data_IF_392957067277
#
_entry.id   IF_392957067277
#
_cell.length_a   1.000
_cell.length_b   1.000
_cell.length_c   1.000
_cell.angle_alpha   90.00
_cell.angle_beta   90.00
_cell.angle_gamma   90.00
#
_symmetry.space_group_name_H-M   'P 1'
#
loop_
_entity.id
_entity.type
_entity.pdbx_description
1 polymer ?
#
# COMPACT_ATOMS: atom_id res chain seq x y z
N UNK A 1 13.46 -10.60 3.06
CA UNK A 1 13.99 -9.45 2.96
C UNK A 1 12.91 -8.10 2.85
N UNK A 2 12.97 -6.77 3.39
CA UNK A 2 12.29 -5.93 3.62
C UNK A 2 12.90 -4.19 2.94
N UNK A 3 11.89 -3.63 2.65
CA UNK A 3 12.75 -2.19 2.00
C UNK A 3 11.56 -1.33 2.86
N UNK A 4 12.55 -0.49 3.58
CA UNK A 4 11.38 0.60 4.46
C UNK A 4 11.34 1.90 3.76
N UNK A 5 9.70 1.89 3.58
CA UNK A 5 9.44 3.60 3.67
C UNK A 5 9.45 4.63 4.18
N UNK A 6 8.87 3.87 5.91
CA UNK A 6 9.12 5.16 6.81
C UNK A 6 9.75 4.65 8.25
N UNK A 7 10.33 5.40 9.60
CA UNK A 7 10.37 5.05 10.55
C UNK A 7 9.15 5.85 10.86
N UNK A 8 8.55 5.32 12.06
CA UNK A 8 7.45 5.90 13.24
C UNK A 8 8.01 5.98 14.63
N UNK A 9 7.94 6.86 15.41
CA UNK A 9 8.50 7.50 16.38
C UNK A 9 6.76 7.40 17.25
N UNK A 10 6.69 5.88 17.70
CA UNK A 10 5.53 5.47 18.28
C UNK A 10 5.77 5.00 19.56
N UNK A 11 4.69 5.22 20.68
CA UNK A 11 4.13 4.63 21.76
C UNK A 11 3.02 4.17 21.82
N UNK A 12 2.59 3.79 22.86
CA UNK A 12 1.06 3.37 23.34
C UNK A 12 -0.24 4.50 23.42
N UNK A 13 0.70 5.76 23.29
CA UNK A 13 -0.21 7.19 23.52
C UNK A 13 -0.37 7.41 21.94
N UNK A 14 0.32 6.96 21.17
CA UNK A 14 0.20 7.69 19.62
C UNK A 14 1.30 8.19 18.82
N UNK A 15 1.57 8.15 17.52
CA UNK A 15 2.41 8.67 16.71
C UNK A 15 3.40 9.69 16.73
N UNK A 16 4.31 10.25 17.55
CA UNK A 16 5.04 11.44 17.80
C UNK A 16 5.82 12.17 16.46
N UNK A 17 5.97 11.47 15.64
CA UNK A 17 7.11 11.49 14.38
C UNK A 17 7.11 10.67 13.20
N UNK A 18 7.29 10.82 12.22
CA UNK A 18 7.31 9.80 11.28
C UNK A 18 9.01 10.04 10.26
N UNK A 19 9.68 9.23 9.63
CA UNK A 19 10.74 9.91 8.61
C UNK A 19 10.33 8.54 7.87
N UNK A 20 10.49 9.57 6.91
CA UNK A 20 10.12 9.21 5.54
C UNK A 20 11.38 8.61 4.92
N UNK A 21 11.93 7.70 3.70
CA UNK A 21 12.95 7.36 2.65
C UNK A 21 12.66 8.06 1.97
N UNK A 22 13.87 8.64 1.78
CA UNK A 22 14.10 9.37 -0.25
C UNK A 22 13.42 8.24 -0.78
N UNK A 23 12.80 8.59 -1.75
CA UNK A 23 12.36 8.01 -3.23
C UNK A 23 13.91 7.59 -3.76
N UNK A 24 15.08 8.03 -3.68
CA UNK A 24 16.01 7.40 -4.84
C UNK A 24 16.89 6.26 -3.51
N UNK A 25 16.57 6.59 -2.16
CA UNK A 25 17.38 5.28 -1.45
C UNK A 25 16.33 4.55 -1.02
N UNK A 26 14.81 4.76 -1.00
CA UNK A 26 13.84 3.19 -1.22
C UNK A 26 14.45 2.51 -2.62
N UNK A 27 14.59 3.25 -3.71
CA UNK A 27 14.87 2.72 -4.96
C UNK A 27 15.57 1.73 -4.76
N UNK A 28 16.93 2.35 -4.13
CA UNK A 28 17.96 1.36 -3.97
C UNK A 28 18.12 0.36 -2.98
N UNK A 29 17.48 0.69 -1.56
CA UNK A 29 16.73 -0.51 -0.95
C UNK A 29 16.38 -2.15 -2.21
N UNK A 30 15.13 -1.31 -2.70
CA UNK A 30 14.55 -2.90 -4.09
C UNK A 30 15.29 -3.27 -4.70
N UNK A 31 16.62 -2.33 -5.91
CA UNK A 31 17.43 -2.72 -6.32
C UNK A 31 18.13 -3.98 -5.74
N UNK A 32 18.56 -3.50 -3.98
CA UNK A 32 19.38 -4.39 -3.78
C UNK A 32 19.02 -6.24 -3.68
N UNK A 33 17.42 -5.83 -3.13
CA UNK A 33 16.71 -6.76 -2.99
C UNK A 33 16.50 -7.71 -4.11
N UNK A 34 16.41 -7.34 -5.40
CA UNK A 34 15.78 -8.05 -6.08
C UNK A 34 16.73 -8.33 -7.27
N UNK A 35 18.28 -7.52 -7.45
CA UNK A 35 19.41 -7.76 -8.00
C UNK A 35 20.08 -9.15 -6.99
N UNK A 36 19.62 -9.36 -5.70
CA UNK A 36 20.31 -10.35 -5.28
C UNK A 36 19.56 -12.03 -4.74
N UNK A 37 18.47 -11.58 -3.60
CA UNK A 37 17.47 -12.67 -3.67
C UNK A 37 16.13 -12.31 -4.08
N UNK A 38 16.44 -12.91 -5.58
CA UNK A 38 14.57 -12.33 -6.12
C UNK A 38 13.61 -12.83 -5.30
N UNK A 39 12.51 -11.87 -5.08
CA UNK A 39 11.47 -12.52 -3.71
C UNK A 39 10.54 -13.38 -4.97
N UNK A 40 9.87 -14.68 -4.23
CA UNK A 40 8.83 -15.58 -4.69
C UNK A 40 7.63 -14.40 -4.59
N UNK A 41 7.21 -13.81 -3.57
CA UNK A 41 6.56 -13.03 -3.32
C UNK A 41 6.97 -11.66 -2.58
N UNK A 42 5.82 -10.48 -2.72
CA UNK A 42 6.00 -9.58 -2.16
C UNK A 42 4.75 -8.94 -1.74
N UNK A 43 5.04 -8.36 -0.14
CA UNK A 43 3.76 -7.68 0.26
C UNK A 43 4.22 -6.73 0.54
N UNK A 44 3.04 -5.47 0.26
CA UNK A 44 3.05 -3.96 0.31
C UNK A 44 2.37 -3.67 1.72
N UNK A 45 2.87 -3.38 2.38
CA UNK A 45 1.96 -2.66 3.67
C UNK A 45 2.09 -0.58 3.51
N UNK A 46 2.46 -0.20 4.55
CA UNK A 46 2.09 1.04 4.11
C UNK A 46 3.28 1.74 3.38
N UNK A 47 2.27 3.10 2.87
CA UNK A 47 3.08 3.72 1.91
C UNK A 47 2.41 5.08 1.91
N UNK A 48 2.87 5.85 2.38
CA UNK A 48 2.54 7.53 2.63
C UNK A 48 2.35 8.67 1.69
N UNK A 49 3.26 7.81 0.83
CA UNK A 49 3.59 9.38 0.04
C UNK A 49 3.87 8.91 -1.59
N UNK A 50 3.46 9.43 -2.53
CA UNK A 50 3.10 9.73 -4.02
C UNK A 50 3.93 8.82 -4.57
N UNK A 51 5.24 9.82 -4.24
CA UNK A 51 7.06 9.41 -4.81
C UNK A 51 7.57 7.99 -4.89
N UNK A 52 7.35 7.77 -3.19
CA UNK A 52 7.39 6.26 -3.03
C UNK A 52 6.45 5.01 -3.51
N UNK A 53 5.18 5.23 -3.82
CA UNK A 53 4.21 4.55 -4.09
C UNK A 53 4.88 4.85 -6.19
N UNK A 54 4.86 5.80 -6.82
CA UNK A 54 5.30 5.65 -7.90
C UNK A 54 6.86 4.53 -8.02
N UNK A 55 7.50 4.81 -6.72
CA UNK A 55 9.04 4.24 -6.79
C UNK A 55 8.59 2.73 -6.59
N UNK A 56 7.86 2.19 -6.28
CA UNK A 56 7.39 1.00 -5.71
C UNK A 56 6.89 0.34 -7.08
N UNK A 57 5.88 1.05 -7.92
CA UNK A 57 5.00 0.39 -9.05
C UNK A 57 6.11 0.22 -10.29
N UNK A 58 7.09 1.47 -10.38
CA UNK A 58 8.08 0.99 -11.20
C UNK A 58 9.19 0.13 -10.97
N UNK A 59 9.89 -0.19 -9.92
CA UNK A 59 10.22 -1.44 -9.72
C UNK A 59 9.94 -2.78 -9.67
N UNK A 60 8.30 -3.12 -9.29
CA UNK A 60 7.20 -3.75 -9.83
C UNK A 60 7.50 -4.18 -11.10
N UNK A 61 7.15 -3.52 -12.22
CA UNK A 61 7.16 -3.64 -13.17
C UNK A 61 8.47 -3.62 -13.72
N UNK A 62 9.38 -3.01 -13.62
CA UNK A 62 10.87 -3.28 -14.37
C UNK A 62 11.42 -5.03 -13.95
N UNK A 63 10.88 -5.17 -12.93
CA UNK A 63 11.81 -6.53 -12.23
C UNK A 63 10.93 -7.84 -12.19
N UNK A 64 9.70 -7.68 -12.88
CA UNK A 64 8.57 -8.45 -13.60
C UNK A 64 8.01 -9.39 -12.21
N UNK A 65 7.82 -8.27 -10.74
CA UNK A 65 7.48 -9.17 -9.64
C UNK A 65 6.02 -9.26 -9.63
N UNK A 66 6.14 -10.84 -8.71
CA UNK A 66 4.86 -11.80 -8.83
C UNK A 66 4.29 -12.22 -7.51
N UNK A 67 3.08 -12.52 -7.58
CA UNK A 67 2.34 -12.87 -6.06
C UNK A 67 2.44 -11.74 -5.13
N UNK A 68 2.02 -10.50 -5.83
CA UNK A 68 1.82 -9.50 -5.34
C UNK A 68 0.68 -9.60 -4.00
N UNK A 69 0.79 -8.96 -2.94
CA UNK A 69 -0.48 -8.51 -1.86
C UNK A 69 0.10 -7.49 -1.69
N UNK A 70 -1.25 -6.72 -1.27
CA UNK A 70 -1.83 -5.14 -1.38
C UNK A 70 -2.23 -4.51 -0.13
N UNK A 71 -1.59 -4.48 1.14
CA UNK A 71 -2.34 -3.85 2.26
C UNK A 71 -2.55 -2.43 2.55
N UNK A 72 -3.75 -1.94 1.46
CA UNK A 72 -3.53 -0.03 1.45
C UNK A 72 -3.99 -0.10 3.26
N UNK A 73 -3.27 0.39 3.55
CA UNK A 73 -3.21 0.85 4.84
C UNK A 73 -3.38 2.48 5.19
N UNK A 74 -4.37 2.68 5.32
CA UNK A 74 -4.81 4.58 5.11
C UNK A 74 -5.85 4.94 6.11
N UNK A 75 -5.67 4.31 7.17
CA UNK A 75 -6.18 4.89 8.16
C UNK A 75 -5.95 3.94 9.65
N UNK A 76 -5.02 4.77 10.94
CA UNK A 76 -4.41 4.24 11.63
C UNK A 76 -5.81 3.68 12.69
N UNK A 77 -5.38 2.84 13.73
CA UNK A 77 -6.32 2.13 14.37
C UNK A 77 -7.21 3.52 15.39
N UNK A 78 -6.41 4.71 15.63
CA UNK A 78 -7.08 6.11 16.34
C UNK A 78 -8.20 6.28 15.35
N UNK A 79 -8.42 6.49 14.05
CA UNK A 79 -8.83 7.06 12.63
C UNK A 79 -8.21 8.30 11.89
N UNK A 80 -7.06 8.59 12.40
CA UNK A 80 -6.17 9.26 11.80
C UNK A 80 -6.22 8.89 10.24
N UNK A 81 -6.15 9.69 9.43
CA UNK A 81 -5.84 9.32 7.84
C UNK A 81 -4.19 9.57 7.79
N UNK A 82 -3.68 8.22 7.51
CA UNK A 82 -2.37 7.95 7.26
C UNK A 82 -1.54 8.27 6.29
N UNK A 83 -2.36 8.35 5.14
CA UNK A 83 -1.93 8.27 3.31
C UNK A 83 -2.71 9.71 2.96
N UNK A 84 -2.22 10.64 2.07
CA UNK A 84 -2.47 12.07 1.23
C UNK A 84 -3.41 11.40 0.46
N UNK A 85 -4.53 12.19 0.25
CA UNK A 85 -5.33 12.50 -0.93
C UNK A 85 -4.68 12.03 -2.37
N UNK A 86 -3.89 12.59 -3.17
CA UNK A 86 -2.71 12.79 -3.99
C UNK A 86 -2.34 11.23 -3.84
N UNK A 87 -1.77 10.50 -2.79
CA UNK A 87 -1.21 9.36 -2.91
C UNK A 87 -2.05 8.12 -2.82
N UNK A 88 -3.61 8.41 -1.92
CA UNK A 88 -4.48 7.65 -2.33
C UNK A 88 -5.22 6.97 -3.97
N UNK A 89 -5.20 8.62 -4.57
CA UNK A 89 -5.25 8.26 -6.24
C UNK A 89 -4.07 7.34 -6.40
N UNK A 90 -2.70 7.53 -6.99
CA UNK A 90 -2.07 7.15 -7.50
C UNK A 90 -1.50 5.98 -6.39
N UNK A 91 -1.99 5.11 -5.28
CA UNK A 91 -1.69 3.76 -5.30
C UNK A 91 -3.26 2.93 -6.02
N UNK A 92 -4.23 3.30 -6.08
CA UNK A 92 -5.61 2.98 -6.92
C UNK A 92 -4.79 2.61 -8.52
N UNK A 93 -4.31 3.79 -9.03
CA UNK A 93 -4.28 3.59 -10.39
C UNK A 93 -3.03 2.98 -11.03
N UNK A 94 -2.04 3.01 -9.80
CA UNK A 94 -0.51 2.32 -10.26
C UNK A 94 -0.01 1.15 -9.22
N UNK A 95 -0.93 1.01 -7.75
CA UNK A 95 -0.22 -0.12 -7.56
C UNK A 95 -1.69 -1.60 -7.35
N UNK A 96 -3.08 -0.50 -7.13
CA UNK A 96 -3.95 -1.59 -7.26
C UNK A 96 -4.05 -2.77 -8.08
N UNK A 97 -3.52 -1.86 -9.67
CA UNK A 97 -3.44 -2.62 -10.59
C UNK A 97 -2.60 -3.80 -10.84
N UNK A 98 -1.61 -3.84 -10.06
CA UNK A 98 -0.54 -4.73 -10.31
C UNK A 98 -0.58 -5.94 -8.82
N UNK A 99 -1.54 -5.47 -8.21
CA UNK A 99 -1.28 -6.53 -6.91
C UNK A 99 -2.43 -7.53 -7.66
N UNK A 100 -2.16 -8.77 -7.16
CA UNK A 100 -2.84 -9.69 -7.06
C UNK A 100 -3.45 -9.94 -6.06
N UNK A 101 -3.12 -9.74 -4.96
CA UNK A 101 -4.78 -9.84 -3.75
C UNK A 101 -4.43 -8.55 -2.86
N UNK A 102 -5.54 -8.01 -2.74
CA UNK A 102 -5.92 -6.79 -1.64
C UNK A 102 -6.38 -6.97 -0.12
N UNK A 103 -5.79 -6.32 0.54
CA UNK A 103 -6.56 -6.71 1.43
C UNK A 103 -6.95 -5.85 2.51
N UNK A 104 -7.85 -4.64 2.18
CA UNK A 104 -8.53 -3.56 2.73
C UNK A 104 -9.15 -3.95 3.77
N UNK A 105 -9.37 -3.20 5.01
CA UNK A 105 -10.31 -3.32 6.24
C UNK A 105 -11.56 -2.74 5.57
N UNK A 106 -12.86 -2.74 6.29
CA UNK A 106 -14.17 -2.23 6.19
C UNK A 106 -13.53 -0.25 5.89
N UNK A 107 -12.84 0.37 6.64
CA UNK A 107 -13.00 1.77 6.91
C UNK A 107 -12.17 2.09 5.05
N UNK A 108 -11.23 1.07 5.00
CA UNK A 108 -9.95 1.56 3.41
C UNK A 108 -11.02 1.26 2.49
N UNK A 109 -11.87 0.14 2.88
CA UNK A 109 -12.74 -0.22 1.55
C UNK A 109 -13.68 0.92 1.04
N UNK A 110 -14.29 1.83 1.94
CA UNK A 110 -15.20 2.32 2.10
C UNK A 110 -14.23 3.79 1.18
N UNK A 111 -13.10 4.12 1.59
CA UNK A 111 -12.22 5.29 1.21
C UNK A 111 -11.59 5.01 -0.01
N UNK A 112 -11.34 3.38 -0.62
CA UNK A 112 -11.02 3.37 -1.90
C UNK A 112 -11.99 3.00 -2.65
N UNK A 113 -13.44 3.09 -2.31
CA UNK A 113 -14.01 2.75 -3.16
C UNK A 113 -15.42 4.17 -3.60
N UNK A 114 -15.32 4.54 -2.22
CA UNK A 114 -16.22 6.17 -2.13
C UNK A 114 -17.84 5.36 -1.59
N UNK A 115 -17.85 4.28 -1.73
CA UNK A 115 -19.09 3.43 -0.75
C UNK A 115 -18.91 3.29 0.27
N UNK A 116 -19.85 3.40 1.42
CA UNK A 116 -20.68 3.01 2.71
C UNK A 116 -20.90 1.40 2.53
N UNK A 117 -20.28 0.88 3.92
CA UNK A 117 -20.64 -0.92 4.01
C UNK A 117 -20.92 -0.91 5.32
N UNK A 118 -22.49 -0.86 5.17
CA UNK A 118 -22.77 -1.26 6.47
C UNK A 118 -23.90 -2.31 6.18
N UNK A 119 -23.67 -3.33 5.38
CA UNK A 119 -24.30 -4.87 5.05
C UNK A 119 -23.21 -5.27 4.87
N UNK A 120 -23.84 -6.74 4.96
CA UNK A 120 -23.10 -7.96 4.31
C UNK A 120 -23.33 -7.92 3.07
N UNK A 121 -24.16 -7.22 2.19
CA UNK A 121 -25.05 -7.13 1.03
C UNK A 121 -24.20 -5.98 0.04
N UNK A 122 -23.63 -5.12 0.94
CA UNK A 122 -22.66 -4.15 0.41
C UNK A 122 -21.52 -4.61 0.37
N UNK A 123 -21.22 -5.20 1.36
CA UNK A 123 -19.02 -5.91 0.96
C UNK A 123 -19.41 -6.85 0.02
N UNK A 124 -20.37 -7.87 0.24
CA UNK A 124 -20.39 -8.96 -0.88
C UNK A 124 -20.32 -7.82 -2.68
N UNK A 125 -21.37 -7.07 -2.56
CA UNK A 125 -20.85 -6.11 -4.04
C UNK A 125 -19.68 -5.77 -4.09
N UNK A 126 -19.22 -5.35 -3.65
CA UNK A 126 -17.55 -4.93 -3.61
C UNK A 126 -16.75 -5.71 -3.65
N UNK A 127 -16.76 -6.92 -3.30
CA UNK A 127 -16.11 -8.08 -2.99
C UNK A 127 -16.09 -8.41 -4.75
N UNK A 128 -17.30 -8.60 -5.62
CA UNK A 128 -17.55 -9.14 -7.14
C UNK A 128 -17.15 -7.71 -7.51
N UNK A 129 -16.81 -6.58 -7.18
CA UNK A 129 -16.72 -5.17 -8.22
C UNK A 129 -15.02 -5.69 -8.14
N UNK A 130 -14.57 -5.85 -7.28
CA UNK A 130 -12.87 -6.22 -6.95
C UNK A 130 -12.51 -7.20 -7.82
N UNK A 131 -13.04 -8.48 -7.74
CA UNK A 131 -12.70 -9.85 -8.44
C UNK A 131 -12.90 -9.51 -10.28
N UNK A 132 -13.30 -8.46 -10.67
CA UNK A 132 -13.36 -7.97 -11.91
C UNK A 132 -12.33 -7.09 -12.33
N UNK A 133 -11.78 -6.24 -11.31
CA UNK A 133 -10.65 -5.26 -11.72
C UNK A 133 -8.70 -6.14 -11.65
#
# INVERSE_FOLDING_TARGET
MSAITALTAQNTLGVTGISESSPEFFKAQLDAIFTDIYPDAVKIGMVASKELIETIADALITYKAKNIVLDPVMVSTSGSRLIKEDAAEVLKERLMVLADVITPNIPETEVLTGMTVDSADSCLLYTSDAADE
#
